data_IF_641758956502
#
_entry.id   IF_641758956502
#
_cell.length_a   1.000
_cell.length_b   1.000
_cell.length_c   1.000
_cell.angle_alpha   90.00
_cell.angle_beta   90.00
_cell.angle_gamma   90.00
#
_symmetry.space_group_name_H-M   'P 1'
#
loop_
_entity.id
_entity.type
_entity.pdbx_description
1 polymer ?
#
# COMPACT_ATOMS: atom_id res chain seq x y z
N UNK A 1 18.14 -31.04 5.72
CA UNK A 1 17.45 -30.22 6.62
C UNK A 1 17.48 -28.98 5.95
N UNK A 2 18.60 -28.28 5.49
CA UNK A 2 18.50 -27.00 4.82
C UNK A 2 18.15 -26.29 3.90
N UNK A 3 17.44 -27.37 2.84
CA UNK A 3 16.75 -26.43 1.37
C UNK A 3 15.23 -26.20 1.72
N UNK A 4 14.72 -26.57 2.35
CA UNK A 4 13.57 -26.45 2.52
C UNK A 4 13.41 -25.16 3.31
N UNK A 5 13.91 -25.20 4.60
CA UNK A 5 14.80 -23.90 5.35
C UNK A 5 15.06 -22.48 4.68
N UNK A 6 15.86 -22.72 3.34
CA UNK A 6 16.10 -21.68 2.71
C UNK A 6 15.08 -21.58 1.51
N UNK A 7 14.14 -22.12 0.94
CA UNK A 7 13.35 -22.19 0.52
C UNK A 7 12.15 -21.11 0.90
N UNK A 8 11.71 -21.75 2.09
CA UNK A 8 11.15 -20.91 3.23
C UNK A 8 11.33 -19.35 3.04
N UNK A 9 12.61 -19.36 3.52
CA UNK A 9 13.56 -17.76 3.90
C UNK A 9 13.13 -16.89 2.52
N UNK A 10 13.49 -17.73 1.50
CA UNK A 10 13.50 -17.05 0.26
C UNK A 10 12.08 -16.72 -0.31
N UNK A 11 11.01 -17.39 -0.11
CA UNK A 11 9.72 -16.83 0.28
C UNK A 11 9.16 -15.72 0.90
N UNK A 12 9.63 -15.56 2.11
CA UNK A 12 9.39 -15.04 3.31
C UNK A 12 10.05 -13.75 2.45
N UNK A 13 11.08 -14.02 2.12
CA UNK A 13 11.77 -12.03 1.89
C UNK A 13 10.85 -11.51 0.38
N UNK A 14 10.66 -12.40 -0.38
CA UNK A 14 10.29 -11.69 -1.91
C UNK A 14 8.64 -11.39 -1.32
N UNK A 15 8.12 -12.29 -0.41
CA UNK A 15 6.60 -11.86 0.21
C UNK A 15 6.54 -10.12 0.97
N UNK A 16 7.65 -9.89 1.55
CA UNK A 16 8.28 -8.84 2.92
C UNK A 16 8.03 -7.92 1.65
N UNK A 17 9.03 -7.86 0.81
CA UNK A 17 9.53 -6.81 -0.33
C UNK A 17 8.01 -6.28 -0.91
N UNK A 18 7.05 -7.22 -0.84
CA UNK A 18 5.99 -7.09 -2.13
C UNK A 18 4.96 -6.20 -0.90
N UNK A 19 4.60 -6.88 0.20
CA UNK A 19 4.21 -6.01 1.73
C UNK A 19 4.20 -4.58 1.48
N UNK A 20 5.91 -4.49 2.09
CA UNK A 20 6.46 -3.12 1.86
C UNK A 20 5.79 -2.20 1.15
N UNK A 21 6.12 -2.87 -0.35
CA UNK A 21 5.81 -2.02 -1.55
C UNK A 21 4.47 -1.89 -1.55
N UNK A 22 3.78 -2.32 -0.99
CA UNK A 22 2.10 -1.86 -0.72
C UNK A 22 1.46 -1.23 0.36
N UNK A 23 2.51 -0.95 1.16
CA UNK A 23 2.41 -0.21 2.36
C UNK A 23 2.57 0.97 1.98
N UNK A 24 3.81 1.18 1.13
CA UNK A 24 4.58 2.41 1.00
C UNK A 24 3.11 3.17 -0.39
N UNK A 25 2.84 2.64 -1.18
CA UNK A 25 1.84 2.49 -1.81
C UNK A 25 0.91 3.39 -1.39
N UNK A 26 0.44 2.14 -0.60
CA UNK A 26 -0.94 3.05 0.17
C UNK A 26 -0.84 3.97 0.71
N UNK A 27 0.52 4.69 1.47
CA UNK A 27 0.59 5.97 2.19
C UNK A 27 0.66 6.96 0.97
N UNK A 28 1.26 6.81 -0.04
CA UNK A 28 1.39 7.69 -1.09
C UNK A 28 -0.17 7.73 -1.57
N UNK A 29 -1.35 6.75 -2.32
CA UNK A 29 -2.18 7.15 -2.33
C UNK A 29 -3.07 7.57 -1.58
N UNK A 30 -2.83 7.28 -0.20
CA UNK A 30 -3.67 8.63 0.83
C UNK A 30 -3.59 9.88 1.29
N UNK A 31 -2.17 10.07 1.17
CA UNK A 31 -1.62 11.30 1.32
C UNK A 31 -1.83 12.22 -0.01
N UNK A 32 -2.04 11.56 -1.52
CA UNK A 32 -2.51 12.26 -2.57
C UNK A 32 -4.29 12.35 -2.56
N UNK A 33 -4.75 11.05 -1.80
CA UNK A 33 -6.32 11.05 -1.79
C UNK A 33 -6.90 11.88 -0.22
N UNK A 34 -6.54 12.85 -0.03
CA UNK A 34 -6.89 13.45 1.41
C UNK A 34 -7.84 14.65 1.33
N UNK A 35 -9.63 13.93 1.07
CA UNK A 35 -10.33 16.01 0.92
C UNK A 35 -10.40 16.26 2.18
N UNK A 36 -9.82 15.74 3.39
CA UNK A 36 -9.81 16.42 4.57
C UNK A 36 -9.35 17.49 4.77
N UNK A 37 -7.68 17.61 3.79
CA UNK A 37 -6.49 18.53 4.29
C UNK A 37 -7.13 19.65 3.20
N UNK A 38 -6.64 20.55 3.69
CA UNK A 38 -7.07 22.22 2.90
C UNK A 38 -5.38 22.22 1.30
N UNK A 39 -4.23 21.60 1.51
CA UNK A 39 -3.71 21.40 0.11
C UNK A 39 -4.08 20.35 -1.14
N UNK A 40 -5.34 19.55 -0.23
CA UNK A 40 -6.61 18.64 -1.61
C UNK A 40 -7.23 19.59 -2.54
N UNK A 41 -7.79 20.50 -1.13
CA UNK A 41 -8.83 20.98 -2.76
C UNK A 41 -7.93 22.15 -3.48
N UNK A 42 -6.77 22.72 -2.82
CA UNK A 42 -6.08 23.65 -3.54
C UNK A 42 -4.76 23.58 -4.57
N UNK A 43 -4.49 22.25 -4.36
CA UNK A 43 -3.26 21.79 -5.09
C UNK A 43 -3.97 20.45 -5.68
N UNK A 44 -4.49 19.66 -5.05
CA UNK A 44 -4.71 18.29 -5.86
C UNK A 44 -5.62 18.19 -7.00
N UNK A 45 -6.64 18.08 -6.37
CA UNK A 45 -8.31 18.12 -6.67
C UNK A 45 -7.82 18.76 -7.93
N UNK A 46 -7.50 19.73 -8.73
CA UNK A 46 -7.18 20.59 -9.88
C UNK A 46 -5.93 20.04 -11.12
N UNK A 47 -5.24 19.49 -9.86
CA UNK A 47 -3.38 18.72 -11.12
C UNK A 47 -3.89 17.73 -11.74
N UNK A 48 -3.82 17.70 -12.98
CA UNK A 48 -3.95 16.31 -14.26
C UNK A 48 -2.29 16.11 -13.32
N UNK A 49 -1.33 16.62 -12.87
CA UNK A 49 -0.23 15.82 -12.58
C UNK A 49 -0.31 14.58 -11.29
N UNK A 50 -1.03 15.42 -10.25
CA UNK A 50 -1.23 14.31 -9.05
C UNK A 50 -2.37 13.59 -9.24
N UNK A 51 -3.55 13.77 -10.69
CA UNK A 51 -4.16 12.43 -10.59
C UNK A 51 -3.44 11.79 -11.37
N UNK A 52 -2.77 12.05 -12.22
CA UNK A 52 -1.63 10.94 -12.86
C UNK A 52 -0.99 9.80 -12.08
N UNK A 53 -0.59 10.93 -10.97
CA UNK A 53 0.29 9.75 -10.09
C UNK A 53 -0.98 9.04 -9.07
N UNK A 54 -2.10 9.70 -8.77
CA UNK A 54 -2.86 8.42 -7.92
C UNK A 54 -3.27 7.33 -8.76
N UNK A 55 -3.47 7.61 -10.32
CA UNK A 55 -3.55 6.55 -11.00
C UNK A 55 -2.75 5.56 -11.24
N UNK A 56 -1.36 5.91 -11.04
CA UNK A 56 -0.53 5.22 -11.26
C UNK A 56 0.35 4.24 -9.85
N UNK A 57 0.12 5.03 -8.65
CA UNK A 57 0.14 4.37 -7.63
C UNK A 57 -0.65 3.29 -7.42
N UNK A 58 -2.40 3.67 -7.55
CA UNK A 58 -3.39 2.68 -7.73
C UNK A 58 -2.74 1.59 -8.57
N UNK A 59 -2.65 1.88 -9.79
CA UNK A 59 -2.02 0.62 -10.52
C UNK A 59 -1.44 -0.31 -10.38
N UNK A 60 -0.14 0.52 -9.68
CA UNK A 60 1.11 -0.74 -8.88
C UNK A 60 0.67 -1.26 -7.66
N UNK A 61 -0.10 -1.11 -6.91
CA UNK A 61 -0.70 -1.63 -5.86
C UNK A 61 -1.89 -2.45 -5.99
N UNK A 62 -2.45 -2.77 -7.47
CA UNK A 62 -3.42 -3.41 -7.91
C UNK A 62 -2.09 -4.62 -8.39
N UNK A 63 -1.64 -4.43 -9.06
CA UNK A 63 -0.54 -5.74 -9.94
C UNK A 63 0.42 -6.11 -8.61
N UNK A 64 0.63 -5.66 -7.93
CA UNK A 64 1.75 -6.14 -6.59
C UNK A 64 0.54 -7.08 -5.26
N UNK A 65 -0.73 -6.32 -5.38
CA UNK A 65 -1.79 -6.92 -4.50
C UNK A 65 -1.81 -8.34 -5.06
N UNK A 66 -1.97 -8.02 -6.70
CA UNK A 66 -2.55 -9.51 -7.19
C UNK A 66 -1.31 -11.08 -7.19
N UNK A 67 -0.14 -10.22 -7.09
CA UNK A 67 1.19 -11.33 -7.06
C UNK A 67 1.01 -11.99 -5.30
N UNK A 68 0.11 -11.96 -4.70
CA UNK A 68 -0.16 -11.99 -3.01
C UNK A 68 -1.10 -13.01 -2.85
N UNK A 69 -1.97 -13.03 -4.08
CA UNK A 69 -3.53 -13.82 -3.89
C UNK A 69 -3.73 -14.28 -5.00
N UNK A 70 -2.95 -13.96 -5.93
CA UNK A 70 -2.70 -15.27 -7.38
C UNK A 70 -2.62 -16.54 -7.40
N UNK A 71 -2.87 -17.74 -7.33
CA UNK A 71 -2.61 -19.10 -7.14
C UNK A 71 -1.72 -19.64 -7.92
N UNK A 72 -1.43 -19.02 -9.44
CA UNK A 72 0.00 -18.99 -10.41
C UNK A 72 0.86 -18.40 -10.41
N UNK A 73 1.11 -16.93 -8.82
CA UNK A 73 2.29 -16.16 -8.54
C UNK A 73 3.01 -17.61 -7.83
N UNK A 74 4.02 -17.42 -7.56
CA UNK A 74 5.03 -18.14 -7.20
C UNK A 74 5.23 -17.66 -5.45
N UNK A 75 4.60 -16.44 -5.16
CA UNK A 75 5.75 -15.50 -4.27
C UNK A 75 3.71 -15.89 -3.47
N UNK A 76 2.85 -15.98 -3.69
CA UNK A 76 1.22 -15.83 -3.11
C UNK A 76 1.19 -16.35 -1.61
N UNK A 77 0.51 -15.72 -0.79
CA UNK A 77 0.44 -15.90 0.85
C UNK A 77 -0.12 -17.43 0.61
N UNK A 78 -0.78 -18.18 -0.06
CA UNK A 78 -1.75 -19.26 -0.01
C UNK A 78 -0.36 -20.10 -0.09
N UNK A 79 0.50 -20.30 -1.35
CA UNK A 79 1.46 -21.17 -1.25
C UNK A 79 2.36 -21.21 -0.25
N UNK A 80 2.94 -19.80 0.50
CA UNK A 80 3.43 -19.61 1.53
C UNK A 80 2.63 -20.81 2.22
N UNK A 81 1.19 -20.39 2.77
CA UNK A 81 1.07 -21.77 3.87
C UNK A 81 1.32 -22.95 3.74
N UNK A 82 1.06 -23.16 2.19
CA UNK A 82 0.54 -24.78 1.62
C UNK A 82 2.16 -25.63 1.73
N UNK A 83 3.34 -24.81 1.61
CA UNK A 83 4.19 -25.04 1.47
C UNK A 83 5.19 -25.61 3.09
N UNK A 84 4.38 -24.42 3.76
CA UNK A 84 4.87 -24.20 5.58
C UNK A 84 3.82 -25.88 5.69
N UNK A 85 2.85 -26.18 5.66
CA UNK A 85 1.91 -27.25 5.87
C UNK A 85 2.65 -28.44 5.02
N UNK A 86 3.27 -28.44 4.48
CA UNK A 86 3.65 -29.64 3.31
C UNK A 86 4.97 -30.15 4.09
N UNK A 87 6.12 -29.34 4.57
CA UNK A 87 7.09 -28.91 4.82
C UNK A 87 7.08 -28.97 6.60
N UNK A 88 6.34 -28.97 7.41
CA UNK A 88 6.33 -28.44 8.88
C UNK A 88 7.79 -29.41 9.66
N UNK A 89 7.90 -30.45 9.22
CA UNK A 89 9.05 -31.25 9.43
C UNK A 89 10.29 -31.59 9.13
N UNK A 90 10.38 -30.55 8.07
CA UNK A 90 11.61 -30.20 7.19
C UNK A 90 12.29 -29.06 7.33
N UNK A 91 11.23 -27.95 7.73
CA UNK A 91 12.03 -26.57 8.07
C UNK A 91 12.41 -26.44 9.27
N UNK A 92 13.35 -25.69 9.55
CA UNK A 92 13.95 -25.23 10.93
C UNK A 92 13.58 -24.21 11.12
N UNK A 93 12.28 -24.32 12.54
CA UNK A 93 11.57 -23.54 12.71
C UNK A 93 12.21 -22.54 13.90
N UNK A 94 12.02 -21.99 14.54
CA UNK A 94 12.28 -21.33 15.64
C UNK A 94 11.21 -21.70 16.80
N UNK A 95 10.33 -21.55 16.31
CA UNK A 95 8.22 -21.92 16.98
C UNK A 95 7.96 -23.25 15.77
N UNK A 96 7.97 -24.10 16.01
CA UNK A 96 7.13 -25.40 14.89
C UNK A 96 5.54 -24.88 15.32
N UNK A 97 5.12 -24.65 13.65
CA UNK A 97 3.54 -23.90 14.38
C UNK A 97 2.66 -25.64 13.81
N UNK A 98 1.55 -25.33 14.32
CA UNK A 98 0.75 -26.62 14.28
C UNK A 98 0.18 -26.54 12.96
N UNK A 99 -0.51 -28.09 12.97
CA UNK A 99 -1.43 -27.96 11.20
C UNK A 99 -2.41 -27.32 11.99
N UNK A 100 -2.91 -26.77 12.94
CA UNK A 100 -4.11 -26.69 13.00
C UNK A 100 -3.97 -24.68 12.67
N UNK A 101 -3.19 -24.58 13.66
CA UNK A 101 -2.50 -22.81 13.47
C UNK A 101 -2.29 -22.36 11.77
N UNK A 102 -2.33 -23.38 11.12
CA UNK A 102 -1.63 -22.85 9.51
C UNK A 102 -3.29 -23.10 8.97
N UNK A 103 -4.08 -23.99 9.56
CA UNK A 103 -5.38 -23.86 8.86
C UNK A 103 -6.39 -23.15 9.21
N UNK A 104 -5.96 -21.90 10.24
CA UNK A 104 -6.46 -21.05 10.71
C UNK A 104 -6.26 -19.54 9.85
N UNK A 105 -4.98 -19.84 9.58
CA UNK A 105 -4.15 -18.64 8.80
C UNK A 105 -4.69 -18.80 7.37
N UNK A 106 -5.23 -20.21 6.84
CA UNK A 106 -5.99 -20.20 5.57
C UNK A 106 -6.91 -20.32 5.12
N UNK A 107 -7.75 -20.37 6.06
CA UNK A 107 -9.27 -19.79 6.54
C UNK A 107 -9.62 -18.22 6.15
N UNK A 108 -8.66 -18.15 7.24
CA UNK A 108 -8.31 -16.33 6.95
C UNK A 108 -8.38 -15.64 5.58
N UNK A 109 -7.32 -16.46 4.62
CA UNK A 109 -6.79 -16.38 3.47
C UNK A 109 -8.11 -16.57 2.67
N UNK A 110 -9.00 -17.39 3.05
CA UNK A 110 -10.02 -17.72 1.97
C UNK A 110 -11.37 -16.37 2.71
N UNK A 111 -11.11 -16.45 3.39
CA UNK A 111 -12.18 -15.23 3.88
C UNK A 111 -11.77 -13.62 3.03
N UNK A 112 -10.79 -13.28 3.35
CA UNK A 112 -10.08 -12.36 2.79
C UNK A 112 -10.74 -12.31 0.64
N UNK A 113 -10.73 -13.82 0.49
CA UNK A 113 -10.58 -13.92 -1.27
C UNK A 113 -12.33 -13.49 -2.03
N UNK A 114 -13.23 -12.71 -0.97
CA UNK A 114 -14.34 -12.12 -1.45
C UNK A 114 -13.97 -11.19 -2.29
N UNK A 115 -12.71 -10.50 -2.18
CA UNK A 115 -12.54 -9.34 -3.19
C UNK A 115 -11.16 -9.64 -3.93
N UNK A 116 -10.63 -10.96 -4.25
CA UNK A 116 -9.62 -11.25 -4.90
C UNK A 116 -9.85 -11.55 -6.63
N UNK A 117 -11.18 -11.63 -7.01
CA UNK A 117 -12.11 -11.45 -8.27
C UNK A 117 -11.63 -10.44 -8.96
N UNK A 118 -12.30 -9.18 -7.78
CA UNK A 118 -12.48 -8.01 -9.02
C UNK A 118 -11.10 -7.57 -8.72
N UNK A 119 -9.91 -7.62 -7.70
CA UNK A 119 -8.24 -7.22 -8.27
C UNK A 119 -7.79 -8.38 -8.82
N UNK A 120 -8.20 -9.16 -9.37
CA UNK A 120 -7.90 -9.81 -10.67
C UNK A 120 -8.80 -9.56 -11.52
N UNK A 121 -9.65 -9.31 -11.42
CA UNK A 121 -10.21 -8.49 -12.95
C UNK A 121 -9.51 -6.87 -12.88
N UNK A 122 -9.31 -6.37 -12.34
CA UNK A 122 -8.90 -4.98 -12.45
C UNK A 122 -7.98 -4.72 -12.66
N UNK A 123 -6.56 -6.16 -12.99
CA UNK A 123 -5.44 -6.35 -12.58
C UNK A 123 -5.05 -6.57 -14.42
N UNK A 124 -5.65 -7.57 -14.69
CA UNK A 124 -5.91 -8.29 -16.02
C UNK A 124 -6.46 -7.25 -16.75
N UNK A 125 -7.95 -6.82 -16.70
CA UNK A 125 -8.54 -6.24 -17.37
C UNK A 125 -8.77 -4.43 -18.15
N UNK A 126 -7.60 -3.83 -17.04
CA UNK A 126 -7.86 -2.85 -16.38
C UNK A 126 -6.52 -2.05 -16.34
N UNK A 127 -5.14 -2.75 -15.92
CA UNK A 127 -4.63 -2.11 -15.46
C UNK A 127 -2.93 -2.95 -16.53
N UNK A 128 -3.23 -3.73 -16.65
CA UNK A 128 -1.62 -5.15 -17.42
C UNK A 128 -2.01 -5.07 -18.93
N UNK A 129 -3.03 -4.73 -19.82
CA UNK A 129 -3.53 -4.66 -21.22
C UNK A 129 -4.26 -3.44 -21.29
N UNK A 130 -3.78 -2.79 -22.46
CA UNK A 130 -4.51 -2.13 -23.09
C UNK A 130 -5.60 -2.71 -24.24
N UNK A 131 -6.45 -3.21 -23.27
CA UNK A 131 -7.69 -3.72 -24.12
C UNK A 131 -8.90 -2.36 -24.19
N UNK A 132 -9.32 -2.85 -25.56
CA UNK A 132 -9.96 -0.99 -26.51
C UNK A 132 -11.42 -0.96 -25.61
N UNK A 133 -12.34 -1.63 -24.45
CA UNK A 133 -13.05 -1.69 -23.70
C UNK A 133 -12.93 -1.40 -22.30
N UNK A 134 -11.99 -0.49 -22.11
CA UNK A 134 -11.65 -0.30 -20.14
C UNK A 134 -13.37 0.14 -19.93
N UNK A 135 -13.43 1.02 -20.60
CA UNK A 135 -14.62 1.93 -19.93
C UNK A 135 -16.54 0.98 -19.94
N UNK A 136 -15.95 -0.74 -20.07
CA UNK A 136 -17.09 -1.64 -19.93
C UNK A 136 -17.24 -2.24 -18.46
N UNK A 137 -15.68 -2.54 -18.47
CA UNK A 137 -15.60 -3.13 -17.44
C UNK A 137 -16.20 -2.61 -15.90
N UNK A 138 -17.24 -3.08 -15.29
CA UNK A 138 -17.53 -3.13 -14.04
C UNK A 138 -16.82 -3.72 -13.33
N UNK A 139 -16.45 -3.29 -11.69
CA UNK A 139 -15.66 -3.76 -10.46
C UNK A 139 -16.04 -2.75 -9.63
N UNK A 140 -16.28 -3.59 -8.41
CA UNK A 140 -17.40 -3.30 -7.28
C UNK A 140 -16.36 -3.19 -5.93
N UNK A 141 -15.12 -2.56 -6.00
CA UNK A 141 -13.79 -2.19 -4.99
C UNK A 141 -13.92 -1.32 -4.96
N UNK A 142 -13.43 -0.90 -3.49
CA UNK A 142 -13.11 0.82 -3.18
C UNK A 142 -11.39 0.62 -2.46
N UNK A 143 -11.32 1.48 -2.19
CA UNK A 143 -9.18 1.62 -1.16
C UNK A 143 -9.64 1.22 -0.35
N UNK A 144 -10.54 1.22 0.61
CA UNK A 144 -11.01 0.82 1.86
C UNK A 144 -10.63 -1.07 1.84
N UNK A 145 -11.76 -1.43 0.52
CA UNK A 145 -11.62 -3.01 0.48
C UNK A 145 -10.04 -3.40 0.18
N UNK A 146 -9.18 -2.63 -0.94
CA UNK A 146 -7.46 -3.50 -0.75
C UNK A 146 -6.94 -2.76 0.22
N UNK A 147 -7.21 -2.03 1.37
CA UNK A 147 -6.77 -1.68 2.97
C UNK A 147 -6.90 -3.14 3.18
N UNK A 148 -7.92 -3.69 3.53
CA UNK A 148 -8.75 -5.04 4.14
C UNK A 148 -7.78 -6.06 4.24
N UNK A 149 -7.79 -6.03 2.57
CA UNK A 149 -6.86 -7.27 2.13
C UNK A 149 -5.71 -7.14 2.57
N UNK A 150 -4.68 -5.79 1.89
CA UNK A 150 -3.48 -6.09 2.21
C UNK A 150 -3.46 -6.34 3.95
N UNK A 151 -3.78 -5.52 4.80
CA UNK A 151 -3.95 -5.89 6.29
C UNK A 151 -4.01 -7.26 6.76
N UNK A 152 -5.11 -8.23 6.12
CA UNK A 152 -5.17 -9.86 6.34
C UNK A 152 -3.62 -10.06 5.47
N UNK A 153 -3.55 -10.11 4.52
CA UNK A 153 -1.78 -10.69 4.09
C UNK A 153 -0.93 -10.24 4.65
N UNK A 154 -1.06 -9.13 5.26
CA UNK A 154 0.64 -8.76 6.62
C UNK A 154 0.19 -9.35 7.59
N UNK A 155 -0.72 -10.02 8.61
CA UNK A 155 -1.05 -10.56 9.05
C UNK A 155 -0.52 -11.77 9.50
N UNK A 156 -1.42 -12.36 8.02
CA UNK A 156 -0.96 -14.46 7.69
C UNK A 156 0.53 -14.29 7.38
N UNK A 157 1.57 -13.11 6.43
CA UNK A 157 2.86 -13.04 6.51
C UNK A 157 3.34 -12.88 8.19
N UNK A 158 2.92 -12.31 9.40
CA UNK A 158 3.48 -11.74 10.09
C UNK A 158 3.32 -13.14 11.44
N UNK A 159 2.26 -14.17 11.47
CA UNK A 159 2.33 -15.23 12.39
C UNK A 159 3.40 -15.84 11.84
N UNK A 160 3.26 -16.35 10.02
CA UNK A 160 4.30 -17.13 9.48
C UNK A 160 5.77 -17.24 10.08
N UNK A 161 5.92 -15.24 9.66
CA UNK A 161 7.78 -15.23 10.05
C UNK A 161 7.81 -15.57 11.48
N UNK A 162 7.16 -14.82 12.44
CA UNK A 162 7.14 -15.23 13.61
C UNK A 162 7.69 -16.73 14.35
N UNK A 163 6.84 -17.49 13.25
CA UNK A 163 7.05 -19.24 14.22
C UNK A 163 8.55 -19.23 13.50
N UNK A 164 9.04 -18.60 12.24
CA UNK A 164 10.06 -18.73 11.45
C UNK A 164 11.37 -18.33 12.41
N UNK A 165 11.16 -17.12 12.76
CA UNK A 165 12.86 -16.59 13.01
C UNK A 165 12.31 -15.57 14.05
N UNK A 166 11.22 -15.69 14.76
CA UNK A 166 10.64 -15.18 15.98
C UNK A 166 10.71 -13.30 15.69
N UNK A 167 10.58 -12.89 14.24
CA UNK A 167 10.79 -11.78 14.14
C UNK A 167 8.81 -11.32 13.55
N UNK A 168 9.16 -10.09 14.68
CA UNK A 168 7.45 -9.39 14.19
C UNK A 168 7.58 -8.17 13.24
N UNK A 169 7.30 -8.45 12.07
CA UNK A 169 7.03 -7.27 11.03
C UNK A 169 5.88 -6.28 11.22
N UNK A 170 6.87 -5.46 11.32
CA UNK A 170 5.42 -3.72 11.61
C UNK A 170 5.57 -3.14 10.59
N UNK A 171 4.14 -3.67 9.69
CA UNK A 171 4.42 -2.82 7.91
C UNK A 171 4.16 -1.24 8.21
N UNK A 172 3.73 -0.37 9.64
CA UNK A 172 3.51 0.54 9.51
C UNK A 172 4.50 1.21 9.59
N UNK A 173 4.83 2.16 8.27
CA UNK A 173 5.56 2.34 7.73
C UNK A 173 5.43 4.21 8.48
N UNK A 174 5.68 4.87 9.43
CA UNK A 174 5.59 5.67 9.68
C UNK A 174 6.39 7.21 8.70
N UNK A 175 5.32 8.03 7.90
CA UNK A 175 5.51 9.17 7.49
C UNK A 175 5.41 9.92 8.37
N UNK A 176 6.39 10.73 8.85
CA UNK A 176 6.05 12.35 9.02
C UNK A 176 5.56 12.96 7.73
N UNK A 177 4.02 13.38 8.24
CA UNK A 177 3.25 13.80 7.39
C UNK A 177 3.73 14.65 6.03
N UNK A 178 3.45 14.11 4.83
CA UNK A 178 3.69 14.59 3.46
C UNK A 178 4.22 15.63 3.20
N UNK A 179 5.55 16.08 3.69
CA UNK A 179 6.50 17.10 4.08
C UNK A 179 6.62 17.70 3.02
N UNK A 180 6.69 17.05 1.72
CA UNK A 180 6.88 17.64 0.47
C UNK A 180 5.32 18.58 -0.30
N UNK A 181 4.42 17.78 -0.10
CA UNK A 181 3.09 18.37 -0.44
C UNK A 181 2.81 19.63 0.29
N UNK A 182 2.98 19.42 2.14
CA UNK A 182 2.85 20.48 2.45
C UNK A 182 3.87 21.54 2.54
N UNK A 183 4.66 21.11 2.11
CA UNK A 183 5.68 22.13 2.11
C UNK A 183 5.62 23.27 1.16
N UNK A 184 5.30 22.16 -0.55
CA UNK A 184 4.79 22.82 -1.56
C UNK A 184 3.34 23.53 -0.98
N UNK A 185 2.44 23.25 -0.57
CA UNK A 185 1.44 24.50 0.05
C UNK A 185 1.59 25.69 0.63
N UNK A 186 2.58 25.64 2.21
CA UNK A 186 3.37 26.27 2.52
C UNK A 186 3.55 27.72 1.69
N UNK A 187 4.59 27.21 0.58
CA UNK A 187 4.99 28.11 -0.33
C UNK A 187 4.23 28.98 -1.38
N UNK A 188 3.18 27.66 -1.56
CA UNK A 188 2.18 28.31 -2.78
C UNK A 188 1.29 29.78 -1.35
N UNK A 189 0.90 29.16 -0.02
CA UNK A 189 0.26 30.18 0.37
C UNK A 189 1.19 31.43 0.89
N UNK A 190 2.51 31.18 0.88
CA UNK A 190 3.73 32.78 0.76
C UNK A 190 3.42 33.18 -0.58
N UNK A 191 3.22 32.79 -1.45
CA UNK A 191 3.95 32.99 -2.95
C UNK A 191 2.49 34.02 -2.85
N UNK A 192 1.33 33.34 -2.87
CA UNK A 192 -0.17 34.21 -3.16
C UNK A 192 -0.19 35.38 -2.16
N UNK A 193 0.39 35.50 -1.07
CA UNK A 193 0.08 36.74 -0.25
C UNK A 193 1.38 37.43 -0.70
N UNK A 194 2.78 37.43 -1.41
CA UNK A 194 3.34 37.61 -2.35
C UNK A 194 2.64 38.49 -4.01
N UNK A 195 1.67 37.96 -4.20
CA UNK A 195 1.09 38.69 -4.97
C UNK A 195 0.46 39.24 -4.77
N UNK A 196 -0.68 38.93 -3.40
CA UNK A 196 -1.65 40.07 -3.15
C UNK A 196 -0.90 41.21 -2.77
N UNK A 197 0.15 41.21 -1.79
CA UNK A 197 0.72 42.58 -1.98
C UNK A 197 1.36 43.50 -2.59
N UNK A 198 2.14 42.59 -4.31
CA UNK A 198 2.36 43.48 -4.58
C UNK A 198 1.16 43.97 -6.01
N UNK A 199 0.11 43.35 -5.29
CA UNK A 199 -1.16 44.13 -6.73
C UNK A 199 -1.78 45.29 -5.85
N UNK A 200 -2.23 45.54 -4.33
CA UNK A 200 -2.73 46.24 -3.28
C UNK A 200 -1.29 47.22 -3.22
N UNK A 201 -1.04 48.59 -3.47
CA UNK A 201 0.15 49.76 -2.97
C UNK A 201 0.41 49.50 -1.15
N UNK A 202 0.05 48.40 -0.47
CA UNK A 202 0.34 48.73 0.71
C UNK A 202 1.53 47.80 1.18
N UNK A 203 2.14 48.00 1.59
CA UNK A 203 3.62 47.40 2.46
C UNK A 203 2.80 46.73 3.76
N UNK A 204 2.31 46.03 3.95
CA UNK A 204 1.76 45.02 4.94
C UNK A 204 2.49 43.65 4.55
N UNK A 205 3.80 43.29 4.52
CA UNK A 205 4.41 42.22 5.05
C UNK A 205 4.51 42.16 6.57
N UNK A 206 3.96 41.60 7.34
CA UNK A 206 4.14 41.61 8.72
C UNK A 206 5.17 40.01 8.58
N UNK A 207 6.69 39.61 9.02
CA UNK A 207 7.21 38.83 8.86
C UNK A 207 6.54 37.33 9.36
N UNK A 208 5.91 37.93 10.96
CA UNK A 208 4.88 37.54 11.51
C UNK A 208 4.02 36.34 10.88
N UNK A 209 3.41 36.81 10.13
CA UNK A 209 2.34 35.83 8.80
C UNK A 209 2.91 34.36 8.01
N UNK A 210 4.11 35.35 7.63
CA UNK A 210 5.15 34.17 7.17
C UNK A 210 5.34 33.33 8.25
N UNK A 211 5.83 33.53 9.22
CA UNK A 211 6.21 32.75 10.23
C UNK A 211 4.75 31.30 10.41
N UNK A 212 3.96 32.34 11.12
CA UNK A 212 2.88 31.11 11.25
C UNK A 212 2.90 30.40 10.18
N UNK A 213 2.88 30.16 8.89
CA UNK A 213 2.54 29.89 7.69
C UNK A 213 3.55 28.60 8.07
N UNK A 214 5.02 28.76 8.15
CA UNK A 214 5.89 28.19 8.36
C UNK A 214 5.74 27.60 9.34
N UNK A 215 5.36 27.45 10.44
CA UNK A 215 4.68 26.89 12.02
C UNK A 215 3.24 25.99 12.13
N UNK A 216 2.89 26.19 10.94
CA UNK A 216 1.37 24.90 10.83
C UNK A 216 1.77 23.95 10.40
#
# INVERSE_FOLDING_TARGET
MKENSEILKHKLSEIREILLELECLKQDIRSIHNPEEEYFERMIKKSSFFYRLYLNYTKLFVIDCHKLIDKKEHFNILNLINFSQSNLNKIDWHKTPTHSSLEILKTKFLKTSKHFNDISLLRNKVFAHTDRKKSEIKYNITLKDFWEVLTSLQEIFREINLHYDNTNWQFQILYEKPTSIKNSFKYLKIRDLYYESFKSDFDIFTKEEVKKIIRT
#
